data_IF_750630481074
#
_entry.id   IF_750630481074
#
_cell.length_a   1.000
_cell.length_b   1.000
_cell.length_c   1.000
_cell.angle_alpha   90.00
_cell.angle_beta   90.00
_cell.angle_gamma   90.00
#
_symmetry.space_group_name_H-M   'P 1'
#
loop_
_entity.id
_entity.type
_entity.pdbx_description
1 polymer ?
#
# COMPACT_ATOMS: atom_id res chain seq x y z
N UNK A 1 8.08 9.20 -14.70
CA UNK A 1 8.97 9.75 -13.88
C UNK A 1 10.28 8.66 -13.95
N UNK A 2 11.28 8.85 -12.76
CA UNK A 2 12.81 8.46 -12.62
C UNK A 2 12.65 7.54 -11.08
N UNK A 3 12.64 6.00 -11.12
CA UNK A 3 12.66 5.67 -10.12
C UNK A 3 13.95 4.99 -9.78
N UNK A 4 14.40 4.32 -8.16
CA UNK A 4 15.36 3.92 -8.31
C UNK A 4 15.26 2.80 -7.03
N UNK A 5 15.98 1.88 -7.33
CA UNK A 5 15.43 0.40 -6.83
C UNK A 5 16.54 -0.52 -6.16
N UNK A 6 16.44 -1.38 -5.62
CA UNK A 6 17.26 -2.07 -5.62
C UNK A 6 16.58 -3.33 -6.82
N UNK A 7 18.15 -3.55 -7.56
CA UNK A 7 18.43 -4.71 -8.33
C UNK A 7 18.01 -6.35 -8.05
N UNK A 8 18.00 -6.51 -6.55
CA UNK A 8 18.11 -8.06 -6.14
C UNK A 8 16.44 -8.27 -5.49
N UNK A 9 15.29 -6.94 -5.46
CA UNK A 9 13.75 -7.00 -5.14
C UNK A 9 13.61 -7.48 -6.42
N UNK A 10 12.57 -8.64 -5.37
CA UNK A 10 11.54 -10.00 -6.51
C UNK A 10 10.47 -9.78 -7.02
N UNK A 11 10.29 -8.60 -6.62
CA UNK A 11 8.08 -7.92 -6.61
C UNK A 11 8.54 -6.43 -7.63
N UNK A 12 8.85 -5.48 -6.52
CA UNK A 12 8.37 -3.80 -7.47
C UNK A 12 10.07 -3.75 -7.95
N UNK A 13 11.25 -4.02 -7.64
CA UNK A 13 12.36 -3.78 -8.79
C UNK A 13 12.51 -4.87 -9.88
N UNK A 14 11.67 -5.98 -9.71
CA UNK A 14 11.64 -6.96 -10.52
C UNK A 14 10.73 -6.23 -11.89
N UNK A 15 9.47 -5.72 -11.16
CA UNK A 15 8.44 -5.45 -12.50
C UNK A 15 9.10 -3.95 -13.07
N UNK A 16 9.53 -3.13 -12.36
CA UNK A 16 10.04 -2.06 -12.57
C UNK A 16 11.58 -2.27 -13.82
N UNK A 17 11.89 -3.11 -13.26
CA UNK A 17 13.23 -3.35 -14.37
C UNK A 17 12.36 -3.95 -15.89
N UNK A 18 11.41 -4.60 -15.71
CA UNK A 18 11.40 -5.82 -16.57
C UNK A 18 10.01 -5.17 -17.47
N UNK A 19 8.83 -4.09 -17.30
CA UNK A 19 7.87 -3.56 -17.36
C UNK A 19 7.94 -2.45 -17.75
N UNK A 20 8.89 -1.25 -16.61
CA UNK A 20 9.00 -0.29 -17.05
C UNK A 20 7.91 0.47 -15.79
N UNK A 21 7.26 -0.53 -14.96
CA UNK A 21 6.20 0.05 -14.00
C UNK A 21 6.14 -0.91 -12.81
N UNK A 22 4.83 -0.57 -12.11
CA UNK A 22 4.60 -1.64 -11.03
C UNK A 22 3.33 -1.26 -10.83
N UNK A 23 2.41 -2.58 -11.05
CA UNK A 23 1.43 -2.73 -10.56
C UNK A 23 -0.13 -1.42 -10.73
N UNK A 24 -0.39 -1.23 -12.12
CA UNK A 24 -0.66 -0.09 -12.74
C UNK A 24 -3.10 -0.35 -12.11
N UNK A 25 -2.68 -1.36 -12.04
CA UNK A 25 -4.11 -1.72 -11.56
C UNK A 25 -4.46 -0.90 -10.35
N UNK A 26 -3.20 -0.81 -9.84
CA UNK A 26 -3.84 -0.12 -8.59
C UNK A 26 -4.17 1.20 -8.88
N UNK A 27 -3.23 1.87 -9.25
CA UNK A 27 -2.79 2.85 -10.03
C UNK A 27 -4.52 3.75 -10.82
N UNK A 28 -4.54 2.64 -11.40
CA UNK A 28 -5.88 3.24 -12.14
C UNK A 28 -7.28 3.11 -11.32
N UNK A 29 -6.98 2.29 -10.08
CA UNK A 29 -8.09 2.31 -9.00
C UNK A 29 -7.58 3.97 -8.18
N UNK A 30 -6.40 4.17 -7.87
CA UNK A 30 -6.14 5.79 -7.52
C UNK A 30 -6.63 6.98 -8.19
N UNK A 31 -6.08 6.76 -9.52
CA UNK A 31 -6.73 7.70 -10.43
C UNK A 31 -7.97 8.00 -10.15
N UNK A 32 -8.71 7.19 -10.20
CA UNK A 32 -10.29 7.38 -9.71
C UNK A 32 -10.85 7.95 -8.29
N UNK A 33 -10.01 7.97 -7.75
CA UNK A 33 -10.39 8.14 -6.37
C UNK A 33 -9.80 9.52 -5.64
N UNK A 34 -8.75 9.65 -5.98
CA UNK A 34 -7.95 10.41 -5.26
C UNK A 34 -7.40 11.69 -6.05
N UNK A 35 -7.92 12.87 -5.82
CA UNK A 35 -8.44 13.97 -6.47
C UNK A 35 -7.17 15.20 -6.46
N UNK A 36 -6.95 16.25 -7.24
CA UNK A 36 -6.01 17.67 -6.67
C UNK A 36 -6.37 17.95 -5.29
N UNK A 37 -5.84 17.80 -4.29
CA UNK A 37 -5.68 19.11 -3.47
C UNK A 37 -6.33 18.38 -1.97
N UNK A 38 -6.13 16.58 -2.41
CA UNK A 38 -6.76 15.77 -1.45
C UNK A 38 -4.86 15.22 -0.16
N UNK A 39 -5.57 14.92 0.95
CA UNK A 39 -4.65 14.69 1.84
C UNK A 39 -4.58 13.11 1.92
N UNK A 40 -3.66 12.85 1.63
CA UNK A 40 -3.49 10.57 1.17
C UNK A 40 -2.47 10.47 2.28
N UNK A 41 -2.70 9.70 3.18
CA UNK A 41 -2.17 8.17 3.76
C UNK A 41 -1.36 7.42 3.33
N UNK A 42 -0.04 6.65 3.32
CA UNK A 42 0.18 5.99 3.13
C UNK A 42 0.89 5.12 3.51
N UNK A 43 0.35 3.94 4.09
CA UNK A 43 1.28 2.62 5.04
C UNK A 43 1.57 1.75 4.45
N UNK A 44 2.58 1.40 4.98
CA UNK A 44 3.89 0.48 3.97
C UNK A 44 4.10 1.22 2.44
N UNK A 45 4.65 2.49 2.96
CA UNK A 45 4.80 3.25 1.18
C UNK A 45 6.05 2.44 0.16
N UNK A 46 7.05 1.87 1.07
CA UNK A 46 7.94 0.56 0.40
C UNK A 46 8.89 2.12 -0.12
N UNK A 47 9.47 1.57 -1.18
CA UNK A 47 10.70 2.78 -2.24
C UNK A 47 9.76 3.86 -2.82
N UNK A 48 8.71 3.53 -2.97
CA UNK A 48 7.86 4.76 -3.35
C UNK A 48 7.20 4.68 -4.27
N UNK A 49 6.77 3.28 -5.13
CA UNK A 49 6.43 3.43 -6.18
C UNK A 49 5.00 3.69 -6.22
N UNK A 50 3.95 3.68 -5.60
CA UNK A 50 2.59 4.27 -5.49
C UNK A 50 2.49 5.53 -5.07
N UNK A 51 3.85 5.77 -3.71
CA UNK A 51 3.78 7.28 -2.89
C UNK A 51 3.77 7.98 -4.68
N UNK A 52 4.93 8.07 -5.74
CA UNK A 52 4.85 9.27 -6.81
C UNK A 52 3.83 9.45 -7.26
N UNK A 53 3.01 8.11 -7.74
CA UNK A 53 1.49 8.31 -8.63
C UNK A 53 0.54 9.02 -7.64
N UNK A 54 0.81 8.96 -5.97
CA UNK A 54 -0.01 9.02 -5.79
C UNK A 54 -0.11 10.84 -5.03
N UNK A 55 1.05 11.37 -5.26
CA UNK A 55 1.53 12.34 -4.95
C UNK A 55 1.05 13.19 -6.11
N UNK A 56 1.20 12.80 -7.35
CA UNK A 56 1.16 13.09 -8.49
C UNK A 56 -0.10 13.69 -9.16
N UNK A 57 -1.13 12.50 -8.50
CA UNK A 57 -2.79 12.93 -8.60
C UNK A 57 -3.15 13.50 -7.45
N UNK A 58 -2.79 13.84 -6.41
CA UNK A 58 -3.08 14.80 -5.29
C UNK A 58 -2.50 16.35 -5.94
N UNK A 59 -1.54 16.34 -6.68
CA UNK A 59 -1.05 17.38 -7.04
C UNK A 59 -0.44 18.53 -6.64
N UNK A 60 -0.12 19.89 -6.87
CA UNK A 60 0.98 20.37 -5.71
C UNK A 60 0.05 20.98 -4.57
N UNK A 61 -0.93 21.36 -4.08
CA UNK A 61 -1.77 21.97 -3.10
C UNK A 61 -2.30 20.15 -2.58
N UNK A 62 -2.31 19.51 -2.67
CA UNK A 62 -2.46 18.10 -2.09
C UNK A 62 -1.42 17.90 -1.21
N UNK A 63 -1.25 17.03 -0.37
CA UNK A 63 -0.09 16.22 0.42
C UNK A 63 -0.68 14.25 0.41
N UNK A 64 0.88 13.93 0.37
CA UNK A 64 1.25 12.59 0.79
C UNK A 64 1.78 12.29 1.85
N UNK A 65 1.50 11.80 3.10
CA UNK A 65 1.61 11.33 4.56
C UNK A 65 2.43 9.73 4.24
N UNK A 66 3.62 9.31 3.86
CA UNK A 66 4.17 8.24 3.77
C UNK A 66 4.85 7.39 4.85
N UNK A 67 4.48 6.51 5.43
CA UNK A 67 4.99 5.83 6.51
C UNK A 67 5.44 4.28 5.38
N UNK A 68 7.20 4.26 5.96
CA UNK A 68 7.97 3.27 6.29
C UNK A 68 8.78 2.93 7.27
N UNK A 69 8.54 1.74 7.84
CA UNK A 69 9.86 1.33 8.85
C UNK A 69 10.91 1.48 8.13
N UNK A 70 11.03 0.31 6.96
CA UNK A 70 12.14 -0.10 6.58
C UNK A 70 13.49 1.20 6.22
N UNK A 71 14.37 1.08 6.93
CA UNK A 71 15.23 2.00 6.83
C UNK A 71 15.58 2.63 5.20
N UNK A 72 16.10 1.06 4.65
CA UNK A 72 16.62 1.75 3.08
C UNK A 72 15.40 1.55 2.55
N UNK A 73 14.34 1.32 2.37
CA UNK A 73 13.20 1.57 1.81
C UNK A 73 12.61 2.96 1.74
N UNK A 74 13.01 3.46 2.96
CA UNK A 74 12.55 4.77 3.30
C UNK A 74 13.24 5.88 2.59
N UNK A 75 14.37 5.69 2.58
CA UNK A 75 15.73 6.41 1.83
C UNK A 75 15.86 6.37 0.43
N UNK A 76 15.12 5.29 0.27
CA UNK A 76 15.03 5.23 -1.84
C UNK A 76 13.33 6.01 -1.65
N UNK A 77 12.82 5.54 -1.11
CA UNK A 77 11.28 6.68 -1.48
C UNK A 77 11.54 8.23 -0.96
N UNK A 78 12.58 8.63 -0.54
CA UNK A 78 12.68 10.14 -0.52
C UNK A 78 13.72 10.68 -1.49
N UNK A 79 14.51 9.49 -2.01
CA UNK A 79 15.67 9.55 -3.02
C UNK A 79 14.63 9.69 -3.95
N UNK A 80 13.73 8.87 -4.70
CA UNK A 80 12.52 8.79 -5.76
C UNK A 80 12.03 10.22 -5.47
N UNK A 81 11.15 10.67 -4.32
CA UNK A 81 10.28 12.03 -4.25
C UNK A 81 10.99 13.07 -4.89
N UNK A 82 12.60 13.40 -4.29
CA UNK A 82 13.41 13.98 -4.69
C UNK A 82 13.60 13.87 -6.19
N UNK A 83 14.17 12.86 -6.77
CA UNK A 83 14.37 12.80 -8.00
C UNK A 83 13.27 13.59 -8.88
N UNK A 84 12.02 13.09 -8.74
CA UNK A 84 11.01 13.38 -9.71
C UNK A 84 10.08 15.10 -9.08
N UNK A 85 11.46 15.53 -8.06
CA UNK A 85 10.51 17.10 -8.01
C UNK A 85 9.65 17.32 -7.08
N UNK A 86 9.07 15.98 -6.11
CA UNK A 86 7.35 15.91 -5.54
C UNK A 86 8.05 16.44 -3.99
N UNK A 87 7.33 17.90 -3.92
CA UNK A 87 7.54 18.43 -2.87
C UNK A 87 6.71 18.62 -2.16
N UNK A 88 5.45 17.44 -2.24
CA UNK A 88 4.26 17.21 -1.62
C UNK A 88 4.62 15.88 -1.01
N UNK A 89 5.52 15.29 -0.91
CA UNK A 89 5.44 13.94 -0.24
C UNK A 89 6.30 14.33 1.28
N UNK A 90 5.73 13.87 2.27
CA UNK A 90 5.97 13.98 3.64
C UNK A 90 6.17 12.48 4.30
N UNK A 91 7.83 11.83 3.88
CA UNK A 91 7.94 10.90 4.36
C UNK A 91 8.39 10.46 6.09
N UNK A 92 8.01 9.47 6.69
CA UNK A 92 8.47 9.06 7.73
C UNK A 92 8.71 7.45 7.88
N UNK A 93 10.07 7.71 8.35
CA UNK A 93 10.51 6.14 9.01
C UNK A 93 10.04 5.62 10.28
N UNK A 94 8.51 5.66 10.25
CA UNK A 94 8.36 5.09 11.30
C UNK A 94 6.85 3.99 11.10
N UNK A 95 6.49 3.24 11.82
CA UNK A 95 5.62 2.18 11.49
C UNK A 95 4.29 2.79 12.06
N UNK A 96 3.00 2.42 11.51
CA UNK A 96 1.61 2.60 12.54
C UNK A 96 1.03 1.21 12.77
N UNK A 97 0.37 2.13 13.77
CA UNK A 97 -0.23 1.15 14.48
C UNK A 97 -1.71 1.03 15.40
N UNK A 98 -2.64 0.77 15.99
CA UNK A 98 -3.28 1.51 17.21
C UNK A 98 -2.96 1.95 18.26
N UNK A 99 -1.82 2.21 18.51
CA UNK A 99 -1.21 2.56 20.10
C UNK A 99 0.70 2.83 19.90
N UNK A 100 0.98 4.17 20.15
CA UNK A 100 2.27 4.46 20.74
C UNK A 100 3.20 3.28 21.00
N UNK A 101 4.95 3.02 20.54
CA UNK A 101 5.40 2.54 20.87
C UNK A 101 6.65 2.30 19.86
N UNK A 102 7.47 1.04 19.88
CA UNK A 102 8.26 0.57 19.07
C UNK A 102 8.54 -0.88 18.61
N UNK A 103 8.95 -0.98 17.73
CA UNK A 103 8.85 -2.32 17.15
C UNK A 103 10.19 -2.30 16.33
N UNK A 104 10.80 -3.46 16.34
CA UNK A 104 12.54 -4.15 15.59
C UNK A 104 11.68 -4.44 14.35
N UNK A 105 12.38 -3.77 13.53
CA UNK A 105 12.21 -4.27 11.65
C UNK A 105 13.76 -4.75 11.61
N UNK A 106 13.42 -6.34 10.97
CA UNK A 106 14.82 -6.93 10.84
C UNK A 106 15.80 -6.30 9.38
N UNK A 107 16.92 -6.17 9.92
CA UNK A 107 17.68 -5.71 8.56
C UNK A 107 18.16 -6.66 7.55
N UNK A 108 17.53 -6.50 6.22
CA UNK A 108 17.76 -7.00 5.11
C UNK A 108 18.77 -7.21 4.31
N UNK A 109 19.74 -8.05 4.19
CA UNK A 109 20.99 -8.37 2.98
C UNK A 109 20.54 -7.86 1.88
N UNK A 110 21.10 -6.53 1.38
CA UNK A 110 20.48 -5.92 0.31
C UNK A 110 21.27 -6.53 -1.22
N UNK A 111 22.10 -7.71 -0.52
CA UNK A 111 22.88 -8.35 -1.84
C UNK A 111 22.07 -9.83 -2.49
N UNK A 112 20.77 -10.07 -1.27
CA UNK A 112 20.21 -11.18 -1.28
C UNK A 112 19.01 -11.03 -2.19
N UNK A 113 18.45 -11.77 -3.01
CA UNK A 113 17.23 -11.49 -3.74
C UNK A 113 16.39 -11.82 -3.09
N UNK A 114 15.19 -10.68 -2.15
CA UNK A 114 14.42 -11.03 -1.07
C UNK A 114 13.46 -10.19 -1.44
N UNK A 115 12.05 -10.78 -0.86
CA UNK A 115 10.69 -9.73 -1.45
C UNK A 115 10.95 -8.66 -0.24
N UNK A 116 11.50 -7.06 -0.52
CA UNK A 116 11.34 -6.12 0.47
C UNK A 116 9.95 -6.10 0.54
N UNK A 117 9.12 -5.98 0.16
CA UNK A 117 7.76 -5.76 0.12
C UNK A 117 7.31 -6.37 1.28
N UNK A 118 7.03 -7.65 1.19
CA UNK A 118 6.70 -8.47 2.41
C UNK A 118 6.95 -9.39 3.40
N UNK A 119 7.37 -7.71 3.78
CA UNK A 119 8.25 -8.41 5.67
C UNK A 119 7.01 -8.07 6.59
N UNK A 120 6.84 -9.22 7.32
CA UNK A 120 5.75 -8.85 8.69
C UNK A 120 6.72 -8.31 9.30
N UNK A 121 6.35 -7.28 10.10
CA UNK A 121 6.78 -6.81 11.17
C UNK A 121 7.05 -7.50 12.60
N UNK A 122 7.56 -7.34 13.77
CA UNK A 122 7.15 -7.72 15.10
C UNK A 122 7.73 -8.95 15.47
N UNK A 123 8.21 -9.79 14.52
CA UNK A 123 8.61 -10.96 14.94
C UNK A 123 10.08 -11.45 14.84
N UNK A 124 10.95 -10.44 14.94
CA UNK A 124 11.90 -10.62 14.86
C UNK A 124 12.63 -10.56 16.61
N UNK A 125 13.50 -10.83 16.61
CA UNK A 125 14.33 -10.85 18.40
C UNK A 125 15.63 -9.29 17.80
N UNK A 126 15.99 -9.37 16.54
CA UNK A 126 17.22 -8.40 16.19
C UNK A 126 16.39 -7.99 15.03
N UNK A 127 17.31 -6.20 15.01
CA UNK A 127 16.92 -5.64 14.09
C UNK A 127 16.82 -4.12 14.39
N UNK A 128 16.51 -2.97 13.95
CA UNK A 128 16.38 -1.73 13.72
C UNK A 128 15.03 -1.42 14.71
N UNK A 129 15.27 -0.54 15.39
CA UNK A 129 14.48 -0.09 16.17
C UNK A 129 13.70 0.89 15.69
N UNK A 130 12.09 1.12 15.49
CA UNK A 130 11.70 1.80 14.43
C UNK A 130 10.21 2.50 15.53
N UNK A 131 10.22 3.53 15.78
CA UNK A 131 8.92 4.32 16.15
C UNK A 131 7.68 4.16 15.88
N UNK A 132 6.64 3.72 16.73
CA UNK A 132 5.60 3.27 15.94
C UNK A 132 4.61 4.65 16.77
N UNK A 133 4.20 4.69 16.05
CA UNK A 133 2.70 6.24 16.11
C UNK A 133 1.62 5.64 15.34
N UNK A 134 0.38 6.23 16.02
CA UNK A 134 -1.00 6.35 15.52
C UNK A 134 -1.20 7.22 14.30
N UNK A 135 -2.20 6.97 13.44
CA UNK A 135 -2.60 7.98 12.12
C UNK A 135 -3.27 9.38 13.53
N UNK A 136 -4.09 8.93 13.88
CA UNK A 136 -4.58 10.04 14.89
C UNK A 136 -3.75 10.73 15.37
N UNK A 137 -2.46 10.46 15.64
CA UNK A 137 -1.70 11.50 16.51
C UNK A 137 -1.18 12.45 15.59
N UNK A 138 -1.17 12.00 14.42
CA UNK A 138 -0.79 13.35 13.45
C UNK A 138 -1.41 14.71 13.29
N UNK A 139 -2.77 14.82 14.23
CA UNK A 139 -3.58 16.14 14.23
C UNK A 139 -4.05 16.45 12.84
N UNK A 140 -4.09 15.88 12.01
CA UNK A 140 -4.40 16.11 10.21
C UNK A 140 -5.43 16.89 10.57
N UNK A 141 -5.50 17.99 9.24
CA UNK A 141 -6.66 19.24 9.16
C UNK A 141 -7.76 18.58 8.22
N UNK A 142 -7.04 17.60 7.24
CA UNK A 142 -8.06 16.83 6.51
C UNK A 142 -7.57 15.29 6.22
N UNK A 143 -8.53 14.48 5.77
CA UNK A 143 -8.11 12.96 5.21
C UNK A 143 -8.85 12.59 4.59
N UNK A 144 -8.33 12.45 3.05
CA UNK A 144 -9.17 11.98 2.24
C UNK A 144 -9.13 10.16 1.41
N UNK A 145 -7.74 10.34 1.74
CA UNK A 145 -7.64 8.80 1.00
C UNK A 145 -6.52 8.03 2.05
N UNK A 146 -6.48 6.97 2.36
CA UNK A 146 -5.50 5.51 3.00
C UNK A 146 -5.75 4.48 2.67
N UNK A 147 -4.19 4.65 2.13
CA UNK A 147 -3.65 3.02 1.47
C UNK A 147 -3.32 2.51 2.75
N UNK A 148 -3.43 0.73 2.79
CA UNK A 148 -2.60 0.27 3.86
C UNK A 148 -2.14 -1.27 3.27
N UNK A 149 -1.03 -0.82 3.61
CA UNK A 149 -0.44 -2.26 2.88
C UNK A 149 0.80 -2.41 3.36
N UNK A 150 0.59 -3.48 4.90
CA UNK A 150 1.53 -3.19 6.32
C UNK A 150 1.83 -4.84 6.55
N UNK A 151 1.40 -6.02 5.64
CA UNK A 151 2.00 -7.16 5.60
C UNK A 151 1.74 -7.68 6.97
N UNK A 152 0.07 -7.53 7.65
CA UNK A 152 -1.14 -8.06 8.70
C UNK A 152 -0.98 -7.47 9.89
N UNK A 153 -0.70 -6.11 9.38
CA UNK A 153 -1.06 -5.09 10.75
C UNK A 153 -2.21 -4.25 10.35
N UNK A 154 -2.93 -4.36 8.73
CA UNK A 154 -3.91 -3.87 8.10
C UNK A 154 -4.75 -3.00 9.48
N UNK A 155 -5.66 -3.92 10.44
CA UNK A 155 -6.90 -3.56 11.58
C UNK A 155 -6.04 -2.65 12.81
N UNK A 156 -4.82 -2.90 12.78
CA UNK A 156 -4.57 -1.77 13.97
C UNK A 156 -4.03 -0.45 13.47
N UNK A 157 -3.89 -0.99 12.38
CA UNK A 157 -3.47 0.52 11.32
C UNK A 157 -4.58 1.57 11.20
N UNK A 158 -5.60 0.74 11.22
CA UNK A 158 -6.73 1.32 10.54
C UNK A 158 -7.60 1.74 12.43
N UNK A 159 -7.79 0.97 13.02
CA UNK A 159 -7.94 1.09 14.55
C UNK A 159 -7.08 2.31 15.18
N UNK A 160 -5.65 2.53 14.67
CA UNK A 160 -4.97 3.87 15.25
C UNK A 160 -5.38 5.18 14.35
N UNK A 161 -6.55 5.11 13.57
CA UNK A 161 -6.77 6.01 12.91
C UNK A 161 -8.85 6.27 13.02
N UNK A 162 -9.03 5.53 13.99
CA UNK A 162 -10.72 5.73 14.27
C UNK A 162 -11.31 7.20 14.16
N UNK A 163 -10.37 8.02 14.74
CA UNK A 163 -10.85 9.41 14.59
C UNK A 163 -10.92 10.36 13.52
N UNK A 164 -10.01 10.01 12.39
CA UNK A 164 -9.79 10.37 11.15
C UNK A 164 -10.94 9.56 10.49
N UNK A 165 -11.47 7.97 10.68
CA UNK A 165 -12.56 7.67 9.73
C UNK A 165 -13.56 7.91 9.98
N UNK A 166 -13.46 8.85 11.49
CA UNK A 166 -15.14 9.17 11.77
C UNK A 166 -15.34 10.32 11.23
N UNK A 167 -14.12 11.31 11.10
CA UNK A 167 -14.12 12.87 11.17
C UNK A 167 -14.47 13.14 9.52
N UNK A 168 -13.11 12.66 9.08
CA UNK A 168 -13.33 13.12 7.57
C UNK A 168 -13.55 12.08 6.34
N UNK A 169 -14.46 10.67 6.84
CA UNK A 169 -14.78 9.82 5.83
C UNK A 169 -13.76 9.66 5.10
N UNK A 170 -12.41 9.10 4.87
CA UNK A 170 -11.73 8.42 3.57
C UNK A 170 -12.30 8.08 3.09
N UNK A 171 -11.56 7.75 1.52
CA UNK A 171 -11.72 6.28 1.24
C UNK A 171 -10.77 5.25 1.73
N UNK A 172 -10.63 4.53 1.65
CA UNK A 172 -9.54 3.36 1.91
C UNK A 172 -9.24 2.38 0.77
N UNK A 173 -8.18 1.69 0.38
CA UNK A 173 -7.52 1.04 -0.34
C UNK A 173 -6.67 0.13 0.71
N UNK A 174 -6.96 -1.19 1.01
CA UNK A 174 -6.44 -2.03 2.06
C UNK A 174 -6.25 -3.56 1.46
N UNK A 175 -4.83 -3.69 1.96
CA UNK A 175 -4.58 -5.21 1.82
C UNK A 175 -5.06 -6.35 2.37
N UNK A 176 -5.98 -7.04 2.21
CA UNK A 176 -6.04 -8.11 2.79
C UNK A 176 -5.87 -9.76 2.47
N UNK A 177 -4.60 -10.22 2.20
CA UNK A 177 -4.10 -11.25 1.81
C UNK A 177 -4.08 -12.35 2.81
N UNK A 178 -3.94 -12.14 3.75
CA UNK A 178 -4.15 -12.96 5.31
C UNK A 178 -5.13 -13.47 5.52
N UNK A 179 -5.72 -14.86 4.84
CA UNK A 179 -6.70 -15.42 4.97
C UNK A 179 -7.29 -15.32 6.76
N UNK A 180 -6.54 -15.44 7.34
CA UNK A 180 -6.71 -16.19 9.07
C UNK A 180 -7.42 -14.54 9.51
N UNK A 181 -6.69 -13.18 9.26
CA UNK A 181 -7.14 -11.78 9.44
C UNK A 181 -8.17 -11.33 8.88
N UNK A 182 -8.81 -11.84 7.78
CA UNK A 182 -9.17 -11.14 7.06
C UNK A 182 -10.86 -11.26 7.60
N UNK A 183 -11.38 -11.82 7.98
CA UNK A 183 -12.79 -11.66 8.35
C UNK A 183 -13.02 -10.60 9.77
N UNK A 184 -11.91 -10.53 10.62
CA UNK A 184 -11.84 -9.64 11.56
C UNK A 184 -11.63 -8.00 11.04
N UNK A 185 -10.80 -7.95 10.32
CA UNK A 185 -10.81 -6.74 9.33
C UNK A 185 -11.82 -6.67 8.49
N UNK A 186 -12.42 -7.08 7.38
CA UNK A 186 -13.70 -7.07 6.84
C UNK A 186 -14.78 -6.42 7.80
N UNK A 187 -15.49 -7.49 8.87
CA UNK A 187 -15.74 -6.92 9.65
C UNK A 187 -15.92 -5.42 10.58
N UNK A 188 -14.79 -5.11 11.15
CA UNK A 188 -14.54 -4.02 11.49
C UNK A 188 -14.77 -3.12 10.50
N UNK A 189 -14.51 -2.96 9.56
CA UNK A 189 -14.47 -2.30 8.28
C UNK A 189 -15.56 -1.54 8.28
N UNK A 190 -16.18 -2.66 7.74
CA UNK A 190 -18.31 -3.09 7.70
C UNK A 190 -18.83 -2.05 9.06
N UNK A 191 -18.19 -2.12 10.13
CA UNK A 191 -18.31 -1.33 11.94
C UNK A 191 -18.78 -0.33 11.48
N UNK A 192 -17.46 0.60 10.95
CA UNK A 192 -17.00 1.55 10.25
C UNK A 192 -17.81 2.40 9.75
N UNK A 193 -18.76 1.86 9.15
CA UNK A 193 -19.71 2.34 7.67
C UNK A 193 -19.50 2.66 6.44
N UNK A 194 -18.89 1.61 5.95
CA UNK A 194 -18.39 1.26 4.78
C UNK A 194 -18.71 0.05 4.14
N UNK A 195 -18.43 -0.13 2.19
CA UNK A 195 -18.63 -0.57 1.77
C UNK A 195 -17.75 -0.95 1.13
N UNK A 196 -17.39 -2.62 0.95
CA UNK A 196 -15.96 -3.07 0.67
C UNK A 196 -16.51 -3.44 -1.10
N UNK A 197 -15.08 -3.42 -1.70
CA UNK A 197 -15.10 -3.83 -2.83
C UNK A 197 -13.62 -4.41 -3.38
N UNK A 198 -13.86 -6.32 -3.55
CA UNK A 198 -12.37 -6.93 -4.03
C UNK A 198 -11.57 -6.38 -4.91
N UNK A 199 -10.50 -5.88 -5.09
CA UNK A 199 -9.76 -5.20 -5.88
C UNK A 199 -8.54 -6.29 -6.17
N UNK A 200 -8.16 -7.01 -7.16
CA UNK A 200 -7.12 -7.99 -7.30
C UNK A 200 -6.42 -7.68 -8.89
N UNK A 201 -4.96 -7.12 -8.74
CA UNK A 201 -4.35 -5.95 -9.37
C UNK A 201 -3.38 -7.17 -9.92
N UNK A 202 -2.96 -7.17 -11.14
CA UNK A 202 -2.31 -7.75 -11.60
C UNK A 202 -0.67 -6.96 -12.02
N UNK A 203 0.27 -7.74 -11.42
CA UNK A 203 1.50 -7.21 -11.83
C UNK A 203 2.10 -7.18 -13.51
N UNK A 204 1.55 -7.99 -14.54
CA UNK A 204 1.23 -7.78 -15.77
C UNK A 204 0.41 -7.04 -16.19
N UNK A 205 1.01 -5.62 -17.27
CA UNK A 205 -0.12 -5.51 -17.74
C UNK A 205 0.23 -5.59 -19.15
N UNK A 206 -0.56 -6.20 -19.91
CA UNK A 206 -0.57 -6.35 -21.27
C UNK A 206 -0.07 -5.16 -22.62
N UNK A 207 0.12 -4.15 -21.60
CA UNK A 207 -0.22 -2.71 -22.43
C UNK A 207 1.37 -1.90 -21.07
N UNK A 208 2.25 -2.92 -21.03
CA UNK A 208 3.16 -1.96 -19.66
C UNK A 208 4.25 -1.22 -20.89
N UNK A 209 5.02 -0.49 -20.16
CA UNK A 209 5.81 0.41 -21.09
C UNK A 209 6.88 0.05 -21.44
N UNK A 210 7.26 -1.07 -21.41
CA UNK A 210 8.66 -1.79 -21.76
C UNK A 210 8.10 -2.94 -23.09
N UNK A 211 6.66 -2.87 -23.18
CA UNK A 211 6.12 -3.36 -24.52
C UNK A 211 6.19 -5.05 -24.47
N UNK A 212 6.68 -5.72 -22.75
CA UNK A 212 7.01 -7.19 -22.95
C UNK A 212 5.49 -7.70 -22.84
N UNK A 213 6.13 -8.66 -24.02
CA UNK A 213 4.40 -9.82 -23.69
C UNK A 213 4.33 -10.90 -22.97
N UNK A 214 5.27 -10.81 -22.02
CA UNK A 214 5.66 -12.11 -21.33
C UNK A 214 4.59 -11.98 -19.99
N UNK A 215 4.30 -12.62 -19.16
CA UNK A 215 3.81 -12.70 -17.89
C UNK A 215 4.64 -13.53 -17.03
N UNK A 216 5.91 -12.59 -16.07
CA UNK A 216 7.02 -13.15 -15.25
C UNK A 216 6.46 -13.25 -13.67
N UNK A 217 5.47 -13.14 -13.50
CA UNK A 217 4.75 -13.27 -11.94
C UNK A 217 3.32 -14.04 -12.07
N UNK A 218 3.80 -15.24 -12.93
CA UNK A 218 2.54 -16.27 -12.78
C UNK A 218 2.48 -16.58 -11.50
N UNK A 219 1.56 -16.72 -10.32
CA UNK A 219 1.96 -17.44 -9.21
C UNK A 219 1.34 -19.12 -9.14
N UNK A 220 1.72 -20.07 -9.07
CA UNK A 220 1.08 -20.98 -8.75
C UNK A 220 0.82 -21.62 -7.20
N UNK A 221 -0.26 -21.72 -7.19
CA UNK A 221 -1.61 -22.16 -5.92
C UNK A 221 -1.82 -23.57 -5.89
N UNK A 222 -1.20 -24.35 -4.66
CA UNK A 222 -1.69 -25.74 -4.72
C UNK A 222 -2.69 -25.77 -4.10
N UNK A 223 -3.73 -26.19 -4.59
CA UNK A 223 -5.70 -26.41 -3.70
C UNK A 223 -5.97 -27.54 -3.33
N UNK A 224 -6.96 -28.17 -2.88
CA UNK A 224 -7.32 -29.11 -2.93
C UNK A 224 -7.60 -30.01 -4.14
N UNK A 225 -7.81 -29.24 -4.81
CA UNK A 225 -8.64 -29.04 -6.51
C UNK A 225 -7.71 -29.60 -7.20
N UNK A 226 -6.17 -29.24 -7.29
CA UNK A 226 -4.61 -29.40 -7.79
C UNK A 226 -4.39 -27.98 -7.32
N UNK A 227 -3.53 -27.90 -9.16
CA UNK A 227 -2.42 -26.92 -9.02
C UNK A 227 -3.44 -25.65 -10.10
N UNK A 228 -3.78 -24.17 -9.28
CA UNK A 228 -3.88 -23.06 -9.72
C UNK A 228 -3.37 -22.10 -9.93
N UNK A 229 -3.08 -21.61 -10.73
CA UNK A 229 -2.16 -20.02 -11.31
C UNK A 229 -3.27 -18.81 -11.30
N UNK A 230 -2.40 -18.22 -10.44
CA UNK A 230 -2.90 -16.93 -10.29
C UNK A 230 -2.10 -15.88 -10.87
N UNK A 231 -2.90 -14.74 -11.64
CA UNK A 231 -2.03 -13.77 -11.61
C UNK A 231 -1.95 -12.59 -11.40
N UNK A 232 -2.79 -12.78 -10.08
CA UNK A 232 -3.09 -11.38 -9.40
C UNK A 232 -2.16 -11.66 -7.68
N UNK A 233 -1.27 -10.06 -7.76
CA UNK A 233 -0.32 -10.01 -6.67
C UNK A 233 -0.66 -10.24 -5.59
N UNK A 234 -1.49 -9.46 -4.96
CA UNK A 234 -2.51 -9.38 -3.91
C UNK A 234 -3.51 -9.04 -3.44
N UNK A 235 -4.27 -9.11 -2.81
CA UNK A 235 -5.85 -8.99 -2.26
C UNK A 235 -6.25 -7.98 -2.03
N UNK A 236 -6.47 -7.14 -2.42
CA UNK A 236 -7.33 -5.76 -2.21
C UNK A 236 -8.25 -5.37 -1.71
N UNK A 237 -9.10 -4.47 -1.12
CA UNK A 237 -10.35 -4.03 -0.76
C UNK A 237 -10.20 -2.14 -0.85
N UNK A 238 -10.93 -1.82 -1.67
CA UNK A 238 -11.45 -0.47 -2.04
C UNK A 238 -12.78 -0.23 -1.30
N UNK A 239 -12.31 0.54 -0.07
CA UNK A 239 -13.57 0.45 1.31
C UNK A 239 -14.18 2.28 0.90
N UNK A 240 -15.71 1.98 0.40
CA UNK A 240 -16.23 3.62 0.43
C UNK A 240 -17.32 3.63 1.48
N UNK A 241 -17.15 5.08 1.78
CA UNK A 241 -18.03 5.46 2.78
C UNK A 241 -19.40 5.11 2.36
N UNK A 242 -20.18 4.75 3.26
CA UNK A 242 -21.68 4.34 2.60
C UNK A 242 -22.51 5.59 2.11
N UNK A 243 -22.51 6.63 2.91
CA UNK A 243 -23.32 7.65 2.81
C UNK A 243 -22.71 8.85 1.12
N UNK A 244 -21.62 8.18 0.56
CA UNK A 244 -20.93 8.66 -0.46
C UNK A 244 -21.71 8.58 -1.45
N UNK A 245 -22.36 6.98 -1.48
CA UNK A 245 -23.58 6.65 -2.47
C UNK A 245 -22.91 6.45 -3.83
N UNK A 246 -21.54 5.79 -3.65
CA UNK A 246 -20.52 5.01 -4.63
C UNK A 246 -20.93 4.05 -4.92
N UNK A 247 -21.18 3.80 -6.22
CA UNK A 247 -20.75 2.13 -6.72
C UNK A 247 -19.83 1.96 -7.07
N UNK A 248 -19.16 1.00 -7.34
CA UNK A 248 -17.95 0.28 -8.15
C UNK A 248 -18.75 -0.52 -9.28
N UNK A 249 -18.33 -0.10 -10.83
CA UNK A 249 -18.47 -0.98 -11.49
C UNK A 249 -17.57 -1.76 -11.62
N UNK A 250 -18.07 -3.59 -12.10
CA UNK A 250 -16.93 -4.13 -12.77
C UNK A 250 -16.10 -4.68 -11.14
N UNK A 251 -16.52 -4.17 -9.96
CA UNK A 251 -15.87 -5.03 -8.65
C UNK A 251 -17.11 -5.74 -8.12
N UNK A 252 -16.52 -7.02 -7.66
CA UNK A 252 -16.51 -8.11 -6.82
C UNK A 252 -16.73 -7.27 -5.16
N UNK A 253 -18.21 -6.94 -4.84
CA UNK A 253 -18.77 -6.72 -3.14
C UNK A 253 -17.99 -7.60 -2.08
N UNK A 254 -17.55 -7.51 -1.27
CA UNK A 254 -17.11 -7.78 -0.27
C UNK A 254 -18.65 -8.33 1.02
N UNK A 255 -18.62 -9.68 0.87
CA UNK A 255 -19.99 -10.28 1.60
C UNK A 255 -19.54 -10.35 2.77
#
# INVERSE_FOLDING_TARGET
GLIVFNRHDQFIGKALKVYGEYSEGEYDVFSQVVKPGDTVIEAGANLGAHTLGLAQLAGPNGRVYAFEPQRLMFQTLLGNAALNSLTNIYGFQKALSNAPGKLLVPLQDCEKEVNWGGLALGSCSEGEEVEVITIDSLKLSACDFIKVDVEGMELPVLQGAAENLRKYRPILYVENDRAEKSQELVEWIKQQGYELYWHKPTMYNPNNYEGVKENIFTIKQQTEKGWIESNYISLNMLCLPIEAGIAMEGFEKVQ
#
